data_IF_372472348214
#
_entry.id   IF_372472348214
#
_cell.length_a   1.000
_cell.length_b   1.000
_cell.length_c   1.000
_cell.angle_alpha   90.00
_cell.angle_beta   90.00
_cell.angle_gamma   90.00
#
_symmetry.space_group_name_H-M   'P 1'
#
loop_
_entity.id
_entity.type
_entity.pdbx_description
1 polymer ?
#
# COMPACT_ATOMS: atom_id res chain seq x y z
N UNK A 1 -6.40 -15.85 -19.24
CA UNK A 1 -5.56 -16.19 -18.31
C UNK A 1 -5.90 -15.01 -16.99
N UNK A 2 -6.29 -15.11 -16.18
CA UNK A 2 -6.89 -14.32 -15.11
C UNK A 2 -6.25 -14.19 -13.84
N UNK A 3 -5.24 -13.18 -13.99
CA UNK A 3 -4.62 -13.30 -12.47
C UNK A 3 -5.76 -12.90 -11.27
N UNK A 4 -6.05 -14.20 -10.59
CA UNK A 4 -6.59 -13.75 -9.27
C UNK A 4 -6.06 -12.72 -9.06
N UNK A 5 -6.71 -12.11 -8.54
CA UNK A 5 -6.80 -10.42 -7.58
C UNK A 5 -6.44 -11.02 -6.30
N UNK A 6 -4.72 -11.15 -6.32
CA UNK A 6 -3.97 -11.05 -4.74
C UNK A 6 -4.55 -10.46 -3.90
N UNK A 7 -5.48 -9.18 -4.05
CA UNK A 7 -6.11 -8.43 -2.78
C UNK A 7 -7.57 -8.35 -2.98
N UNK A 8 -8.21 -8.66 -2.09
CA UNK A 8 -9.66 -8.55 -1.57
C UNK A 8 -10.45 -7.07 -1.53
N UNK A 9 -9.38 -5.88 -1.21
CA UNK A 9 -9.84 -4.82 -1.51
C UNK A 9 -9.52 -4.36 -2.81
N UNK A 10 -10.15 -2.88 -3.11
CA UNK A 10 -9.90 -1.96 -4.14
C UNK A 10 -8.86 -1.01 -3.95
N UNK A 11 -7.62 -0.98 -4.75
CA UNK A 11 -7.01 -0.01 -4.18
C UNK A 11 -7.74 1.19 -3.77
N UNK A 12 -6.91 2.13 -2.95
CA UNK A 12 -7.53 3.07 -2.03
C UNK A 12 -6.37 3.88 -1.57
N UNK A 13 -6.66 5.34 -2.40
CA UNK A 13 -5.68 6.80 -1.71
C UNK A 13 -5.69 6.55 -0.05
N UNK A 14 -4.48 7.39 0.37
CA UNK A 14 -4.62 7.57 1.68
C UNK A 14 -5.90 8.71 1.47
N UNK A 15 -6.37 9.52 2.98
CA UNK A 15 -6.88 10.58 2.95
C UNK A 15 -5.95 11.79 3.15
N UNK A 16 -4.24 11.09 3.70
CA UNK A 16 -3.97 12.58 3.93
C UNK A 16 -3.36 12.67 2.71
N UNK A 17 -3.62 12.23 1.31
CA UNK A 17 -2.83 12.67 0.21
C UNK A 17 -3.92 13.79 -0.21
N UNK A 18 -3.45 15.10 0.31
CA UNK A 18 -4.44 16.27 -0.13
C UNK A 18 -3.84 16.31 -1.40
N UNK A 19 -3.74 17.57 -1.95
CA UNK A 19 -3.03 17.93 -3.75
C UNK A 19 -1.52 17.92 -3.75
N UNK A 20 -0.71 17.07 -2.81
CA UNK A 20 0.17 16.93 -2.83
C UNK A 20 1.14 15.74 -4.33
N UNK A 21 2.33 16.13 -3.85
CA UNK A 21 3.31 14.94 -5.07
C UNK A 21 3.06 13.65 -4.98
N UNK A 22 3.12 13.11 -3.46
CA UNK A 22 3.35 12.23 -3.00
C UNK A 22 2.26 11.16 -2.67
N UNK A 23 1.22 10.68 -3.84
CA UNK A 23 0.06 9.66 -3.94
C UNK A 23 0.45 8.24 -3.93
N UNK A 24 0.28 7.19 -2.56
CA UNK A 24 0.51 6.08 -3.03
C UNK A 24 -1.13 5.70 -2.50
N UNK A 25 -1.19 4.59 -3.20
CA UNK A 25 -2.29 3.40 -3.26
C UNK A 25 -2.30 2.01 -2.14
N UNK A 26 -2.92 1.75 -1.72
CA UNK A 26 -2.61 0.75 -1.32
C UNK A 26 -4.21 -0.66 -1.49
N UNK A 27 -3.71 -1.60 -1.36
CA UNK A 27 -4.95 -2.59 -1.24
C UNK A 27 -4.25 -4.02 -0.50
N UNK A 28 -5.39 -4.74 0.27
CA UNK A 28 -4.83 -5.37 1.09
C UNK A 28 -5.57 -7.21 0.50
N UNK A 29 -4.67 -7.82 0.55
CA UNK A 29 -5.42 -9.38 0.36
C UNK A 29 -4.69 -10.38 1.61
N UNK A 30 -5.32 -11.35 1.71
CA UNK A 30 -5.29 -12.38 3.03
C UNK A 30 -4.18 -12.38 4.02
N UNK A 31 -2.89 -12.20 3.38
CA UNK A 31 -1.47 -11.84 4.26
C UNK A 31 -0.45 -11.07 3.33
N UNK A 32 -0.92 -10.31 2.87
CA UNK A 32 -0.19 -9.61 1.85
C UNK A 32 -0.32 -8.01 1.48
N UNK A 33 0.03 -6.92 1.79
CA UNK A 33 -0.41 -5.24 1.44
C UNK A 33 0.06 -5.43 0.14
N UNK A 34 -0.43 -4.85 -1.02
CA UNK A 34 -0.10 -3.96 -2.10
C UNK A 34 -0.01 -2.45 -1.95
N UNK A 35 1.43 -1.68 -2.64
CA UNK A 35 1.60 -0.85 -2.60
C UNK A 35 2.14 -0.44 -4.07
N UNK A 36 1.55 0.93 -4.32
CA UNK A 36 2.07 1.53 -5.80
C UNK A 36 1.65 3.10 -5.95
N UNK A 37 2.70 3.63 -6.93
CA UNK A 37 2.76 4.83 -6.94
C UNK A 37 0.82 4.93 -7.52
N UNK A 38 0.46 5.90 -6.70
CA UNK A 38 -0.90 5.93 -7.60
C UNK A 38 -0.73 6.79 -8.84
N UNK A 39 0.31 7.77 -9.18
CA UNK A 39 0.77 8.58 -10.66
C UNK A 39 1.51 7.34 -11.93
N UNK A 40 1.84 6.53 -11.44
CA UNK A 40 1.71 5.60 -12.52
C UNK A 40 1.47 3.97 -12.17
N UNK A 41 0.26 3.63 -11.95
CA UNK A 41 -0.38 2.38 -11.65
C UNK A 41 -0.10 1.45 -12.58
N UNK A 42 0.71 1.50 -13.32
CA UNK A 42 0.74 0.85 -14.83
C UNK A 42 2.87 0.09 -14.68
N UNK A 43 3.12 0.60 -13.72
CA UNK A 43 4.70 0.31 -13.56
C UNK A 43 4.65 -0.58 -12.31
N UNK A 44 3.77 -1.43 -11.99
CA UNK A 44 3.22 -2.27 -10.77
C UNK A 44 3.09 -1.77 -9.44
N UNK A 45 3.29 -2.69 -8.63
CA UNK A 45 3.21 -2.85 -7.03
C UNK A 45 4.31 -3.51 -6.23
N UNK A 46 4.60 -2.81 -5.39
CA UNK A 46 5.28 -4.07 -4.38
C UNK A 46 4.34 -4.18 -3.30
N UNK A 47 4.58 -5.86 -3.09
CA UNK A 47 3.79 -6.87 -2.00
C UNK A 47 4.87 -6.77 -0.91
N UNK A 48 4.18 -6.47 0.53
CA UNK A 48 4.70 -6.81 1.63
C UNK A 48 3.69 -7.87 2.68
N UNK A 49 4.19 -8.34 3.33
CA UNK A 49 3.34 -9.14 4.54
C UNK A 49 2.62 -8.43 5.31
N UNK A 50 1.27 -8.96 5.59
CA UNK A 50 0.35 -8.02 6.49
C UNK A 50 1.04 -7.40 7.75
N UNK A 51 1.61 -8.34 8.66
CA UNK A 51 2.36 -7.89 9.71
C UNK A 51 3.51 -7.04 9.39
N UNK A 52 4.30 -7.35 8.16
CA UNK A 52 5.65 -5.81 8.19
C UNK A 52 4.44 -4.73 8.07
N UNK A 53 3.95 -4.70 7.07
CA UNK A 53 3.38 -3.60 7.05
C UNK A 53 2.55 -2.43 8.15
N UNK A 54 1.95 -3.42 8.89
CA UNK A 54 1.39 -3.37 10.43
C UNK A 54 2.69 -2.61 11.35
N UNK A 55 3.68 -3.40 11.60
CA UNK A 55 4.87 -2.94 12.21
C UNK A 55 5.84 -1.51 11.60
N UNK A 56 5.38 -1.28 10.34
CA UNK A 56 6.02 -0.16 9.39
C UNK A 56 5.17 0.81 10.27
N UNK A 57 4.06 0.93 9.99
CA UNK A 57 3.18 1.90 10.48
C UNK A 57 3.08 2.08 12.06
N UNK A 58 3.05 1.41 12.31
CA UNK A 58 3.09 1.34 14.13
C UNK A 58 4.71 2.38 14.30
N UNK A 59 5.53 1.80 13.74
CA UNK A 59 6.76 2.53 13.99
C UNK A 59 6.74 3.93 13.21
N UNK A 60 6.26 4.28 12.28
CA UNK A 60 6.04 5.59 12.04
C UNK A 60 5.38 6.46 12.22
N UNK A 61 4.05 5.91 13.16
CA UNK A 61 3.60 6.57 13.69
C UNK A 61 3.91 6.80 15.27
N UNK A 62 4.92 6.21 15.93
CA UNK A 62 5.74 6.28 17.27
C UNK A 62 7.00 7.23 17.13
N UNK A 63 7.31 7.54 15.32
CA UNK A 63 8.62 7.99 15.50
C UNK A 63 9.79 6.92 15.72
N UNK A 64 10.06 5.97 15.34
CA UNK A 64 10.90 5.02 15.72
C UNK A 64 11.55 4.33 14.33
N UNK A 65 10.96 4.83 13.52
CA UNK A 65 11.63 4.07 12.02
C UNK A 65 12.61 4.90 12.20
N UNK A 66 13.81 4.14 12.00
CA UNK A 66 14.73 5.07 11.34
C UNK A 66 15.54 3.97 10.45
#
# INVERSE_FOLDING_TARGET
>A
MAATSQFHTPWRKSTRSGNDSNCVEVAFGDAVVGIRDSKNPAAGHITVRTETFQTFLTAVERGTFI
#
